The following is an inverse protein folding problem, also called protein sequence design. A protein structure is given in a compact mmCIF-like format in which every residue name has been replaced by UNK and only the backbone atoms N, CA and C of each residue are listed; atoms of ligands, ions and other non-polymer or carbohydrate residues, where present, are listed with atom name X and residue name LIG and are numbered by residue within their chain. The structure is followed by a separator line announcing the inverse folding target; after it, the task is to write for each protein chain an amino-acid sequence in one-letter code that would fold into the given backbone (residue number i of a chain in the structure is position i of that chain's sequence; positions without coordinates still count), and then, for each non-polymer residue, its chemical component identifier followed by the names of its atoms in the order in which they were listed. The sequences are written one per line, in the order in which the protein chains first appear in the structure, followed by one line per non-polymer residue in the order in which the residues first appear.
data_IF_630865334519
#
_entry.id   IF_630865334519
#
_cell.length_a   1.000
_cell.length_b   1.000
_cell.length_c   1.000
_cell.angle_alpha   90.00
_cell.angle_beta   90.00
_cell.angle_gamma   90.00
#
_symmetry.space_group_name_H-M   'P 1'
#
loop_
_entity.id
_entity.type
_entity.pdbx_description
1 polymer ?
#
# COMPACT_ATOMS: atom_id res chain seq x y z
N UNK A 1 12.34 -24.65 33.11
CA UNK A 1 12.78 -23.84 33.18
C UNK A 1 11.77 -23.22 32.47
N UNK A 2 10.60 -22.32 33.27
CA UNK A 2 9.19 -21.74 32.39
C UNK A 2 9.49 -20.46 32.03
N UNK A 3 9.59 -20.49 30.48
CA UNK A 3 9.30 -19.42 29.84
C UNK A 3 7.73 -18.47 30.22
N UNK A 4 7.86 -17.74 30.75
CA UNK A 4 7.17 -16.84 31.41
C UNK A 4 6.90 -16.01 29.79
N UNK A 5 6.21 -16.67 29.06
CA UNK A 5 5.48 -15.21 27.93
C UNK A 5 5.13 -13.91 28.42
N UNK A 6 6.07 -12.90 28.67
CA UNK A 6 5.89 -11.48 29.24
C UNK A 6 4.99 -11.42 27.44
N UNK A 7 3.97 -10.64 27.85
CA UNK A 7 3.21 -9.99 26.79
C UNK A 7 3.67 -8.95 26.07
N UNK A 8 4.30 -9.36 25.41
CA UNK A 8 5.01 -8.29 24.72
C UNK A 8 4.87 -8.13 23.37
N UNK A 9 4.67 -6.96 22.49
CA UNK A 9 4.35 -6.37 21.67
C UNK A 9 4.53 -7.32 20.37
N UNK A 10 4.26 -7.64 19.67
CA UNK A 10 5.21 -8.04 18.44
C UNK A 10 5.31 -7.52 17.63
N UNK A 11 6.09 -6.64 17.06
CA UNK A 11 6.92 -6.06 15.87
C UNK A 11 7.00 -6.55 14.88
N UNK A 12 5.84 -5.93 13.46
CA UNK A 12 5.86 -6.30 12.77
C UNK A 12 6.31 -5.24 11.53
N UNK A 13 6.80 -5.79 10.49
CA UNK A 13 7.03 -5.16 9.32
C UNK A 13 6.37 -5.90 8.06
N UNK A 14 5.40 -5.30 7.40
CA UNK A 14 5.05 -5.86 6.28
C UNK A 14 5.26 -5.86 4.95
N UNK A 15 5.58 -6.79 4.83
CA UNK A 15 6.70 -7.37 3.08
C UNK A 15 5.91 -7.27 2.19
N UNK A 16 4.93 -6.91 2.36
CA UNK A 16 3.67 -6.88 1.24
C UNK A 16 2.36 -5.97 1.37
N UNK A 17 1.96 -4.71 0.72
CA UNK A 17 0.82 -3.99 1.18
C UNK A 17 0.50 -3.17 -0.28
N UNK A 18 -0.78 -3.20 0.01
CA UNK A 18 -1.04 -1.45 -0.98
C UNK A 18 -1.81 -1.02 -1.02
N UNK A 19 -2.28 0.34 -1.35
CA UNK A 19 -3.21 1.33 -0.41
C UNK A 19 -2.94 2.12 -2.43
N UNK A 20 -4.65 2.58 -2.52
CA UNK A 20 -4.91 2.95 -3.98
C UNK A 20 -6.34 3.85 -3.80
N UNK A 21 -6.05 4.69 -4.59
CA UNK A 21 -7.46 5.48 -4.95
C UNK A 21 -8.51 4.84 -6.46
N UNK A 22 -9.71 3.99 -6.07
CA UNK A 22 -10.45 4.23 -7.26
C UNK A 22 -11.55 5.05 -7.47
N UNK A 23 -11.37 6.24 -6.43
CA UNK A 23 -12.23 7.38 -7.75
C UNK A 23 -12.47 7.87 -8.81
N UNK A 24 -13.58 8.21 -9.13
CA UNK A 24 -13.81 8.93 -10.92
C UNK A 24 -12.17 9.77 -11.31
N UNK A 25 -12.12 10.03 -10.42
CA UNK A 25 -10.82 11.18 -10.67
C UNK A 25 -9.55 11.24 -10.31
N UNK A 26 -9.32 10.04 -9.65
CA UNK A 26 -7.85 9.27 -9.35
C UNK A 26 -6.52 9.43 -10.31
N UNK A 27 -6.04 9.89 -9.58
CA UNK A 27 -4.12 9.64 -10.09
C UNK A 27 -3.36 8.84 -9.77
N UNK A 28 -3.58 7.68 -9.05
CA UNK A 28 -3.31 6.69 -8.60
C UNK A 28 -2.41 5.79 -9.63
N UNK A 29 -2.75 5.74 -10.77
CA UNK A 29 -2.18 4.89 -11.92
C UNK A 29 -2.64 3.65 -11.51
N UNK A 30 -3.43 3.36 -10.63
CA UNK A 30 -4.18 1.75 -10.52
C UNK A 30 -5.62 1.61 -11.85
N UNK A 31 -5.59 0.28 -12.29
CA UNK A 31 -6.92 0.16 -13.26
C UNK A 31 -8.24 0.31 -11.67
N UNK A 32 -9.24 1.45 -11.70
CA UNK A 32 -10.53 1.57 -10.60
C UNK A 32 -10.97 -0.05 -11.02
N UNK A 33 -10.89 -0.84 -12.24
CA UNK A 33 -11.92 -1.79 -12.05
C UNK A 33 -11.39 -2.78 -12.00
N UNK A 34 -10.35 -3.18 -11.99
CA UNK A 34 -9.98 -4.62 -11.24
C UNK A 34 -9.57 -4.42 -9.68
N UNK A 35 -10.30 -2.96 -8.91
CA UNK A 35 -9.94 -3.16 -7.68
C UNK A 35 -11.20 -2.71 -7.17
N UNK A 36 -11.22 -2.30 -5.87
CA UNK A 36 -12.47 -2.41 -5.42
C UNK A 36 -12.35 -1.51 -4.22
N UNK A 37 -13.55 -0.77 -3.61
CA UNK A 37 -13.43 -0.01 -2.40
C UNK A 37 -13.75 -0.70 -1.23
N UNK A 38 -13.03 -0.67 -0.49
CA UNK A 38 -13.37 -1.29 1.43
C UNK A 38 -14.03 -0.42 1.91
N UNK A 39 -15.23 -1.28 2.02
CA UNK A 39 -16.32 -0.70 2.97
C UNK A 39 -17.08 0.42 2.37
N UNK A 40 -16.82 0.64 0.74
CA UNK A 40 -17.61 1.52 -0.02
C UNK A 40 -16.84 2.92 0.38
N UNK A 41 -15.38 2.57 0.66
CA UNK A 41 -14.77 3.95 0.87
C UNK A 41 -13.84 4.19 -0.86
N UNK A 42 -13.75 4.95 -1.57
CA UNK A 42 -13.14 4.45 -3.01
C UNK A 42 -11.71 4.72 -2.55
N UNK A 43 -10.93 5.59 -1.20
CA UNK A 43 -9.76 5.62 -1.26
C UNK A 43 -9.46 5.03 0.23
N UNK A 44 -8.27 4.20 -0.58
CA UNK A 44 -7.27 3.12 0.96
C UNK A 44 -6.20 3.98 0.80
N UNK A 45 -6.37 4.99 1.93
CA UNK A 45 -5.23 5.81 2.08
C UNK A 45 -4.20 4.73 2.96
N UNK A 46 -2.76 5.33 3.26
CA UNK A 46 -1.95 5.03 4.13
C UNK A 46 -2.42 4.89 5.59
N UNK A 47 -2.84 5.82 5.57
CA UNK A 47 -3.64 6.25 7.54
C UNK A 47 -4.70 5.42 7.69
N UNK A 48 -5.32 4.91 6.55
CA UNK A 48 -6.54 4.10 6.70
C UNK A 48 -5.88 1.97 6.89
N UNK A 49 -4.72 2.10 5.69
CA UNK A 49 -4.33 0.86 6.35
C UNK A 49 -3.35 0.68 7.93
N UNK A 50 -2.85 1.58 8.06
CA UNK A 50 -2.03 1.74 9.57
C UNK A 50 -2.88 1.58 10.79
N UNK A 51 -4.65 2.27 10.50
CA UNK A 51 -5.46 1.66 11.40
C UNK A 51 -6.03 0.16 11.30
N UNK A 52 -5.86 -0.45 9.99
CA UNK A 52 -6.44 -1.61 10.08
C UNK A 52 -5.62 -3.11 10.55
N UNK A 53 -4.05 -2.21 10.78
CA UNK A 53 -2.88 -2.92 10.76
C UNK A 53 -2.59 -2.99 12.57
N UNK A 54 -3.48 -1.84 13.54
CA UNK A 54 -3.59 -1.64 14.53
C UNK A 54 -4.55 -2.87 15.42
N UNK A 55 -3.62 -4.05 15.15
CA UNK A 55 -4.31 -5.48 15.87
C UNK A 55 -3.69 -5.74 17.68
N UNK A 56 -4.62 -6.07 18.22
CA UNK A 56 -4.13 -6.17 19.86
C UNK A 56 -2.41 -7.25 19.57
N UNK A 57 -1.57 -6.78 20.11
CA UNK A 57 -0.54 -7.79 20.64
C UNK A 57 0.92 -7.61 19.39
N UNK A 58 0.10 -6.56 18.54
CA UNK A 58 1.41 -6.14 17.45
C UNK A 58 1.38 -4.57 17.24
N UNK A 59 2.42 -4.35 16.57
CA UNK A 59 3.38 -2.94 16.33
C UNK A 59 3.45 -3.34 14.62
N UNK A 60 3.14 -2.44 13.82
CA UNK A 60 3.53 -1.98 12.77
C UNK A 60 4.72 -0.81 12.70
N UNK A 61 5.71 -1.26 12.17
CA UNK A 61 6.86 -0.92 11.61
C UNK A 61 7.23 0.01 10.65
N UNK A 62 6.40 -0.67 9.76
CA UNK A 62 6.66 0.20 8.40
C UNK A 62 6.44 -1.26 7.34
N UNK A 63 6.54 -1.18 5.97
CA UNK A 63 6.11 -2.35 5.58
C UNK A 63 6.94 -1.95 4.01
N UNK A 64 6.41 -3.21 2.69
CA UNK A 64 7.01 -2.52 1.83
C UNK A 64 5.42 -2.80 1.02
N UNK A 65 5.33 -1.38 0.33
CA UNK A 65 5.18 -1.03 -0.76
C UNK A 65 4.95 -1.68 -2.35
N UNK A 66 3.96 -2.74 -2.54
CA UNK A 66 4.65 -3.26 -4.02
C UNK A 66 3.52 -2.79 -5.26
N UNK A 67 3.84 -2.31 -6.14
CA UNK A 67 2.97 -1.69 -7.33
C UNK A 67 2.08 -3.03 -8.03
N UNK A 68 0.87 -1.97 -7.89
CA UNK A 68 -0.08 -2.83 -8.58
C UNK A 68 -0.29 -2.82 -10.02
N UNK A 69 0.09 -1.87 -10.91
CA UNK A 69 -0.16 -1.41 -12.33
C UNK A 69 -0.14 -3.28 -13.09
N UNK A 70 1.39 -3.79 -12.84
CA UNK A 70 1.23 -5.21 -13.28
C UNK A 70 -0.23 -5.91 -13.37
N UNK A 71 -1.07 -5.84 -12.28
CA UNK A 71 -2.20 -6.65 -12.08
C UNK A 71 -3.19 -5.80 -13.10
N UNK A 72 -3.23 -4.75 -12.98
CA UNK A 72 -4.14 -3.48 -13.51
C UNK A 72 -4.38 -3.32 -14.64
N UNK A 73 -3.40 -3.56 -15.39
CA UNK A 73 -3.54 -3.22 -16.79
C UNK A 73 -2.28 -4.26 -17.78
N UNK A 74 -3.20 -5.23 -17.36
CA UNK A 74 -2.49 -6.89 -18.13
C UNK A 74 -2.64 -6.64 -19.94
N UNK A 75 -2.98 -5.74 -19.96
CA UNK A 75 -3.39 -5.53 -21.79
C UNK A 75 -2.56 -4.59 -22.25
N UNK A 76 -1.96 -3.49 -21.48
CA UNK A 76 -1.26 -2.21 -21.83
C UNK A 76 0.32 -2.73 -21.96
N UNK A 77 1.33 -1.73 -22.69
CA UNK A 77 2.51 -1.92 -22.86
C UNK A 77 3.23 -0.80 -23.24
N UNK A 78 4.51 -0.46 -23.03
CA UNK A 78 5.33 0.63 -23.45
C UNK A 78 5.20 1.77 -22.27
N UNK A 79 5.04 2.65 -23.32
CA UNK A 79 4.95 4.18 -22.60
C UNK A 79 3.75 4.06 -21.56
N UNK A 80 2.39 3.85 -22.42
CA UNK A 80 1.43 3.91 -21.18
C UNK A 80 1.21 3.47 -19.93
N UNK A 81 1.87 2.00 -20.07
CA UNK A 81 2.22 0.66 -18.76
C UNK A 81 3.38 2.32 -17.94
N UNK A 82 4.17 2.31 -18.73
CA UNK A 82 5.51 3.16 -17.49
C UNK A 82 4.92 4.50 -17.21
N UNK A 83 3.76 4.90 -17.62
CA UNK A 83 3.05 6.40 -17.15
C UNK A 83 1.77 5.79 -16.12
N UNK A 84 1.55 4.50 -15.65
CA UNK A 84 0.19 4.06 -14.78
C UNK A 84 1.20 3.84 -14.00
N UNK A 85 3.00 2.99 -13.97
CA UNK A 85 4.08 2.64 -12.87
C UNK A 85 3.81 4.26 -12.12
N UNK A 86 4.92 5.15 -13.15
CA UNK A 86 4.80 6.15 -12.38
C UNK A 86 4.01 6.95 -11.65
N UNK A 87 2.53 6.99 -12.34
CA UNK A 87 1.81 7.73 -11.67
C UNK A 87 1.23 7.25 -9.96
N UNK A 88 1.28 5.63 -10.37
CA UNK A 88 1.54 4.40 -8.71
C UNK A 88 2.18 5.46 -7.73
N UNK A 89 3.71 4.91 -8.08
CA UNK A 89 4.63 5.47 -7.31
C UNK A 89 4.99 6.84 -6.99
N UNK A 90 4.32 7.61 -7.93
CA UNK A 90 4.53 9.07 -7.50
C UNK A 90 3.07 9.38 -6.31
N UNK A 91 1.73 8.96 -6.43
CA UNK A 91 0.81 9.04 -5.76
C UNK A 91 1.29 8.35 -4.33
N UNK A 92 1.61 6.80 -4.47
CA UNK A 92 1.98 6.57 -2.89
C UNK A 92 3.08 7.15 -2.33
N UNK A 93 4.60 7.51 -2.98
CA UNK A 93 5.09 8.38 -2.43
C UNK A 93 4.64 9.68 -1.42
N UNK A 94 3.77 9.96 -1.77
CA UNK A 94 2.88 11.57 -1.14
C UNK A 94 2.05 10.82 0.31
N UNK A 95 1.97 9.69 -0.11
CA UNK A 95 0.89 8.99 1.00
C UNK A 95 2.13 8.78 2.28
N UNK A 96 3.19 8.29 1.68
CA UNK A 96 4.61 7.87 2.43
C UNK A 96 4.89 9.06 3.15
N UNK A 97 4.93 9.87 2.38
CA UNK A 97 5.14 11.33 3.34
C UNK A 97 4.20 12.00 4.47
N UNK A 98 3.08 11.15 4.59
CA UNK A 98 2.65 11.48 5.90
C UNK A 98 2.54 10.84 7.05
N UNK A 99 3.74 9.11 7.18
CA UNK A 99 3.40 8.93 7.63
C UNK A 99 5.50 8.72 9.13
N UNK A 100 5.14 8.71 10.32
CA UNK A 100 6.57 8.19 10.93
C UNK A 100 7.14 7.02 10.23
N UNK A 101 6.53 6.11 9.95
CA UNK A 101 7.33 4.51 9.88
C UNK A 101 7.87 4.44 8.47
N UNK A 102 8.97 3.38 8.56
CA UNK A 102 9.70 3.33 7.73
C UNK A 102 8.83 2.21 6.50
N UNK A 103 8.98 2.96 5.24
CA UNK A 103 8.17 2.01 4.20
C UNK A 103 9.39 2.33 2.94
N UNK A 104 9.45 0.72 2.27
CA UNK A 104 9.46 0.79 1.04
C UNK A 104 8.52 1.07 -0.31
N UNK A 105 9.20 2.08 -1.33
CA UNK A 105 8.19 1.58 -2.44
C UNK A 105 9.07 0.31 -3.49
N UNK A 106 8.44 -0.57 -3.73
CA UNK A 106 8.96 -1.61 -4.39
C UNK A 106 8.49 -1.52 -6.00
N UNK A 107 8.88 -0.34 -7.02
CA UNK A 107 8.69 0.32 -8.06
C UNK A 107 8.92 -0.56 -9.30
N UNK A 108 7.72 -0.49 -10.33
CA UNK A 108 8.52 -1.34 -11.53
C UNK A 108 9.03 -0.22 -12.80
N UNK A 109 8.51 0.91 -12.43
CA UNK A 109 9.07 2.07 -13.03
C UNK A 109 10.24 3.55 -12.03
N UNK A 110 11.14 4.05 -12.49
CA UNK A 110 11.24 5.13 -11.44
C UNK A 110 12.12 6.16 -12.22
#
# INVERSE_FOLDING_TARGET
MDHVDDGGIMKIWDPHFHIWDVSQTTTSGHDPEQLFAPEGNPVYTLERYEKDMAIEGFELTGGAFVEAVSVCHVDDDGPSFEACCLAETSWTSKEMDGSDLEYRIVASAS
#
